data_IF_210129273416
#
_entry.id   IF_210129273416
#
_cell.length_a   1.000
_cell.length_b   1.000
_cell.length_c   1.000
_cell.angle_alpha   90.00
_cell.angle_beta   90.00
_cell.angle_gamma   90.00
#
_symmetry.space_group_name_H-M   'P 1'
#
loop_
_entity.id
_entity.type
_entity.pdbx_description
1 polymer ?
#
# COMPACT_ATOMS: atom_id res chain seq x y z
N UNK A 1 -11.74 22.02 18.24
CA UNK A 1 -10.49 22.32 18.71
C UNK A 1 -9.85 22.37 20.02
N UNK A 2 -10.81 22.07 21.15
CA UNK A 2 -10.27 21.62 22.31
C UNK A 2 -8.90 20.53 22.45
N UNK A 3 -8.73 19.92 21.58
CA UNK A 3 -7.08 18.99 21.65
C UNK A 3 -6.25 19.78 21.05
N UNK A 4 -6.10 20.61 20.44
CA UNK A 4 -5.09 21.36 20.01
C UNK A 4 -3.94 22.08 21.22
N UNK A 5 -5.71 22.29 22.41
CA UNK A 5 -4.81 23.21 23.39
C UNK A 5 -4.33 22.56 24.45
N UNK A 6 -4.12 21.07 24.12
CA UNK A 6 -3.73 20.31 25.45
C UNK A 6 -2.69 19.37 24.59
N UNK A 7 -2.92 19.07 23.22
CA UNK A 7 -1.54 17.87 23.35
C UNK A 7 -0.32 18.63 22.48
N UNK A 8 0.89 17.86 23.13
CA UNK A 8 1.64 18.73 22.31
C UNK A 8 1.84 18.22 20.97
N UNK A 9 2.76 18.99 20.22
CA UNK A 9 3.46 18.60 18.93
C UNK A 9 4.43 18.83 19.31
N UNK A 10 5.85 18.54 17.88
CA UNK A 10 7.52 18.48 18.30
C UNK A 10 7.83 20.10 17.87
N UNK A 11 8.90 20.40 18.58
CA UNK A 11 9.60 21.67 17.97
C UNK A 11 10.59 21.75 17.30
N UNK A 12 10.66 21.21 16.14
CA UNK A 12 11.80 20.90 15.48
C UNK A 12 12.21 21.36 14.54
N UNK A 13 13.77 21.86 14.32
CA UNK A 13 14.41 22.53 13.50
C UNK A 13 13.90 22.93 11.99
N UNK A 14 12.98 23.43 11.55
CA UNK A 14 12.65 23.81 10.43
C UNK A 14 13.48 23.98 9.63
N UNK A 15 14.29 24.80 9.70
CA UNK A 15 15.34 24.64 8.31
C UNK A 15 16.23 24.31 7.90
N UNK A 16 16.62 22.69 9.02
CA UNK A 16 17.45 21.82 8.90
C UNK A 16 16.32 20.95 8.08
N UNK A 17 15.39 20.83 8.34
CA UNK A 17 14.68 19.87 7.49
C UNK A 17 13.92 19.86 6.01
N UNK A 18 13.73 21.61 6.37
CA UNK A 18 13.20 22.22 5.26
C UNK A 18 14.41 22.35 3.89
N UNK A 19 15.03 22.76 4.44
CA UNK A 19 16.48 23.31 3.66
C UNK A 19 15.99 24.29 2.44
N UNK A 20 16.48 24.15 1.27
CA UNK A 20 16.45 25.07 0.06
C UNK A 20 15.16 24.24 -0.64
N UNK A 21 14.32 25.74 -0.14
CA UNK A 21 12.22 25.67 -0.96
C UNK A 21 12.15 25.00 -2.10
N UNK A 22 13.39 25.45 -3.29
CA UNK A 22 13.21 24.88 -4.48
C UNK A 22 12.69 23.62 -4.54
N UNK A 23 14.09 22.63 -3.95
CA UNK A 23 14.45 21.19 -3.83
C UNK A 23 13.02 21.00 -3.07
N UNK A 24 12.94 21.42 -2.02
CA UNK A 24 11.83 20.62 -1.28
C UNK A 24 10.69 21.02 -1.99
N UNK A 25 10.40 21.62 -2.58
CA UNK A 25 8.92 21.51 -3.36
C UNK A 25 8.81 20.74 -4.81
N UNK A 26 9.83 20.21 -5.19
CA UNK A 26 9.88 19.44 -6.25
C UNK A 26 9.93 17.91 -5.34
N UNK A 27 10.85 17.82 -4.00
CA UNK A 27 10.23 17.09 -3.46
C UNK A 27 8.92 16.24 -3.17
N UNK A 28 8.21 17.49 -2.50
CA UNK A 28 6.46 17.38 -2.59
C UNK A 28 6.11 17.25 -3.64
N UNK A 29 6.06 17.11 -5.08
CA UNK A 29 5.57 17.25 -6.65
C UNK A 29 5.72 16.01 -6.52
N UNK A 30 6.88 15.23 -6.32
CA UNK A 30 7.41 14.15 -6.57
C UNK A 30 6.74 12.87 -5.41
N UNK A 31 6.68 13.19 -4.58
CA UNK A 31 5.65 12.27 -3.47
C UNK A 31 4.31 12.39 -3.85
N UNK A 32 4.01 13.41 -4.32
CA UNK A 32 2.04 13.02 -4.63
C UNK A 32 1.95 12.65 -5.73
N UNK A 33 3.04 12.60 -6.47
CA UNK A 33 2.76 12.09 -7.48
C UNK A 33 3.10 10.92 -7.68
N UNK A 34 3.80 9.88 -6.73
CA UNK A 34 3.73 9.04 -6.40
C UNK A 34 2.46 8.07 -5.94
N UNK A 35 2.30 8.63 -4.53
CA UNK A 35 1.22 9.11 -3.85
C UNK A 35 -0.08 8.61 -4.88
N UNK A 36 -0.70 9.34 -6.02
CA UNK A 36 -1.68 9.30 -6.48
C UNK A 36 -1.31 7.81 -7.56
N UNK A 37 0.13 7.77 -7.60
CA UNK A 37 -0.11 6.24 -8.88
C UNK A 37 -0.33 5.36 -7.51
N UNK A 38 -0.09 5.12 -6.44
CA UNK A 38 -0.55 4.06 -5.80
C UNK A 38 -2.54 3.82 -5.00
N UNK A 39 -2.56 5.07 -5.40
CA UNK A 39 -3.65 5.21 -4.79
C UNK A 39 -4.90 4.61 -6.48
N UNK A 40 -4.03 4.85 -7.39
CA UNK A 40 -4.72 4.14 -8.62
C UNK A 40 -4.67 3.03 -9.02
N UNK A 41 -3.61 2.48 -8.41
CA UNK A 41 -2.81 1.03 -8.51
C UNK A 41 -3.88 0.25 -7.46
N UNK A 42 -4.14 0.64 -6.22
CA UNK A 42 -5.16 0.15 -5.26
C UNK A 42 -6.64 0.30 -5.68
N UNK A 43 -7.03 1.53 -6.07
CA UNK A 43 -8.03 1.31 -7.32
C UNK A 43 -8.59 0.30 -8.29
N UNK A 44 -7.59 0.06 -9.07
CA UNK A 44 -7.83 -1.43 -10.01
C UNK A 44 -7.40 -2.74 -9.49
N UNK A 45 -7.09 -2.96 -8.19
CA UNK A 45 -6.78 -3.64 -7.80
C UNK A 45 -7.95 -4.20 -7.42
N UNK A 46 -8.70 -3.21 -6.60
CA UNK A 46 -10.23 -3.41 -6.04
C UNK A 46 -10.98 -3.68 -7.29
N UNK A 47 -11.18 -3.18 -8.19
CA UNK A 47 -12.13 -3.29 -9.80
C UNK A 47 -11.37 -4.78 -10.03
N UNK A 48 -10.29 -5.06 -10.22
CA UNK A 48 -9.62 -6.42 -10.42
C UNK A 48 -10.22 -7.75 -9.64
N UNK A 49 -10.51 -7.86 -8.44
CA UNK A 49 -11.06 -8.48 -7.54
C UNK A 49 -12.51 -8.54 -7.30
N UNK A 50 -13.05 -7.22 -8.26
CA UNK A 50 -14.16 -7.48 -7.87
C UNK A 50 -14.97 -7.82 -9.66
N UNK A 51 -14.18 -7.45 -10.25
CA UNK A 51 -14.51 -8.50 -11.78
C UNK A 51 -14.35 -10.17 -11.78
N UNK A 52 -13.43 -10.21 -10.82
CA UNK A 52 -13.03 -12.01 -10.43
C UNK A 52 -14.23 -12.21 -9.66
N UNK A 53 -14.75 -11.94 -8.08
CA UNK A 53 -15.94 -12.36 -8.02
C UNK A 53 -17.24 -12.36 -8.45
N UNK A 54 -17.19 -11.46 -9.48
CA UNK A 54 -18.71 -11.13 -9.84
C UNK A 54 -18.71 -11.40 -11.13
N UNK A 55 -17.83 -11.79 -12.12
CA UNK A 55 -17.69 -12.42 -13.20
C UNK A 55 -17.95 -10.96 -14.36
N UNK A 56 -17.57 -9.73 -13.94
CA UNK A 56 -18.31 -8.83 -14.70
C UNK A 56 -17.49 -9.24 -16.29
N UNK A 57 -16.82 -9.44 -16.11
CA UNK A 57 -15.65 -9.17 -17.49
C UNK A 57 -15.10 -7.72 -18.05
N UNK A 58 -14.30 -7.19 -17.04
CA UNK A 58 -15.20 -5.93 -17.05
C UNK A 58 -13.23 -5.18 -17.84
N UNK A 59 -13.18 -4.29 -18.10
CA UNK A 59 -12.11 -3.79 -19.83
C UNK A 59 -11.94 -2.89 -19.06
N UNK A 60 -10.21 -2.60 -18.16
CA UNK A 60 -9.57 -1.70 -17.54
C UNK A 60 -9.30 -0.55 -17.91
N UNK A 61 -8.71 -1.09 -19.28
CA UNK A 61 -8.60 0.45 -20.60
C UNK A 61 -9.17 1.01 -20.79
N UNK A 62 -10.63 0.49 -20.57
CA UNK A 62 -11.66 1.18 -21.44
C UNK A 62 -12.19 2.32 -20.03
N UNK A 63 -12.17 1.57 -18.99
CA UNK A 63 -12.37 2.21 -17.66
C UNK A 63 -11.74 3.78 -17.32
N UNK A 64 -10.10 3.72 -17.86
CA UNK A 64 -9.36 4.31 -17.82
C UNK A 64 -9.73 5.53 -18.82
N UNK A 65 -10.27 4.80 -20.08
CA UNK A 65 -10.77 6.12 -21.12
C UNK A 65 -12.21 6.55 -20.57
N UNK A 66 -12.83 6.41 -19.81
CA UNK A 66 -13.98 6.79 -19.42
C UNK A 66 -13.67 8.03 -19.00
N UNK A 67 -12.59 7.65 -18.02
CA UNK A 67 -12.02 8.78 -16.69
C UNK A 67 -11.38 10.09 -16.94
N UNK A 68 -10.92 9.54 -18.42
CA UNK A 68 -9.72 10.28 -18.90
C UNK A 68 -10.85 12.00 -19.28
N UNK A 69 -12.24 11.95 -19.53
CA UNK A 69 -12.91 13.05 -20.12
C UNK A 69 -13.98 13.52 -18.90
N UNK A 70 -14.53 14.67 -19.34
CA UNK A 70 -15.81 14.66 -18.40
C UNK A 70 -15.85 14.37 -16.62
N UNK A 71 -15.61 13.28 -16.08
CA UNK A 71 -15.37 13.04 -14.45
C UNK A 71 -14.28 14.32 -14.12
N UNK A 72 -14.49 14.39 -12.67
CA UNK A 72 -13.79 15.19 -11.42
C UNK A 72 -12.55 14.79 -12.08
N UNK A 73 -11.79 12.94 -12.02
CA UNK A 73 -10.54 13.29 -11.66
C UNK A 73 -9.79 13.06 -13.02
N UNK A 74 -10.41 13.42 -14.11
CA UNK A 74 -9.74 13.38 -15.45
C UNK A 74 -8.39 14.19 -15.52
N UNK A 75 -7.03 13.52 -15.98
CA UNK A 75 -6.15 13.95 -16.18
C UNK A 75 -5.73 13.14 -17.56
N UNK A 76 -4.22 13.62 -17.97
CA UNK A 76 -3.19 12.88 -18.70
C UNK A 76 -2.80 12.17 -17.90
N UNK A 77 -3.00 11.29 -16.70
CA UNK A 77 -2.35 10.43 -16.51
C UNK A 77 -3.37 9.38 -16.47
N UNK A 78 -4.41 9.54 -16.28
CA UNK A 78 -5.44 8.56 -17.27
C UNK A 78 -5.15 7.80 -18.55
N UNK A 79 -4.65 8.34 -19.33
CA UNK A 79 -3.98 8.23 -20.43
C UNK A 79 -2.71 7.13 -20.55
N UNK A 80 -1.88 7.16 -19.81
CA UNK A 80 -1.12 6.16 -19.07
C UNK A 80 -1.79 5.22 -18.43
N UNK A 81 -2.60 5.18 -17.54
CA UNK A 81 -3.10 3.66 -17.14
C UNK A 81 -3.79 3.59 -18.59
N UNK A 82 -4.97 3.88 -19.53
CA UNK A 82 -5.17 3.23 -20.65
C UNK A 82 -4.49 2.18 -21.43
N UNK A 83 -3.04 2.94 -21.67
CA UNK A 83 -2.05 3.08 -22.77
C UNK A 83 -1.23 1.41 -21.74
N UNK A 84 -0.84 1.12 -20.48
CA UNK A 84 -0.79 0.04 -19.74
C UNK A 84 -1.46 -0.97 -20.00
N UNK A 85 -2.81 -0.64 -19.86
CA UNK A 85 -3.45 -2.15 -19.97
C UNK A 85 -4.20 -2.34 -21.83
N UNK A 86 -3.86 -1.44 -22.54
CA UNK A 86 -3.88 -1.80 -23.78
C UNK A 86 -2.63 -2.59 -24.31
N UNK A 87 -1.77 -2.11 -23.88
CA UNK A 87 -0.37 -3.06 -24.40
C UNK A 87 -0.41 -3.86 -23.35
N UNK A 88 -0.92 -4.18 -21.95
CA UNK A 88 -1.03 -5.82 -21.38
C UNK A 88 -2.80 -5.58 -21.03
N UNK A 89 -3.53 -6.70 -21.34
CA UNK A 89 -5.03 -6.44 -21.05
C UNK A 89 -4.91 -6.75 -19.55
N UNK A 90 -3.88 -7.80 -19.12
CA UNK A 90 -3.77 -9.22 -17.91
C UNK A 90 -2.93 -8.16 -16.93
N UNK A 91 -2.43 -7.33 -16.80
CA UNK A 91 -1.90 -6.43 -15.98
C UNK A 91 -2.22 -6.93 -14.75
N UNK A 92 -1.37 -7.48 -14.12
CA UNK A 92 -1.46 -8.30 -12.60
C UNK A 92 -1.61 -6.47 -11.58
N UNK A 93 -0.94 -5.40 -11.46
CA UNK A 93 -0.99 -4.36 -10.94
C UNK A 93 -0.45 -3.15 -12.18
N UNK A 94 -0.75 -2.30 -11.66
CA UNK A 94 -0.27 -0.45 -12.26
C UNK A 94 1.03 -0.84 -12.14
N UNK A 95 1.61 -1.05 -11.40
CA UNK A 95 3.39 -0.98 -10.81
C UNK A 95 4.19 -1.60 -11.32
N UNK A 96 3.68 -2.82 -11.66
CA UNK A 96 4.43 -3.66 -12.99
C UNK A 96 4.46 -3.26 -14.78
N UNK A 97 3.80 -2.44 -15.05
CA UNK A 97 4.14 -1.23 -15.41
C UNK A 97 5.06 -0.36 -16.15
N UNK A 98 6.40 -1.04 -17.43
CA UNK A 98 7.52 0.09 -17.25
C UNK A 98 7.17 1.85 -16.95
N UNK A 99 5.95 2.37 -17.44
CA UNK A 99 5.67 3.63 -17.30
C UNK A 99 5.36 3.82 -15.62
N UNK A 100 5.04 3.31 -15.46
CA UNK A 100 4.43 3.64 -13.97
C UNK A 100 5.68 3.06 -12.49
N UNK A 101 6.85 1.72 -13.30
CA UNK A 101 7.41 1.18 -12.64
C UNK A 101 8.83 2.10 -12.73
N UNK A 102 8.85 3.06 -13.87
CA UNK A 102 9.89 4.42 -14.27
C UNK A 102 9.63 5.02 -13.31
N UNK A 103 8.16 6.21 -13.41
CA UNK A 103 7.69 6.82 -12.35
C UNK A 103 8.20 6.66 -10.89
N UNK A 104 7.69 5.80 -10.54
CA UNK A 104 8.13 5.29 -9.12
C UNK A 104 9.53 5.54 -8.53
N UNK A 105 10.40 4.73 -9.52
CA UNK A 105 11.59 4.65 -9.50
C UNK A 105 12.54 6.41 -9.12
N UNK A 106 12.06 7.18 -9.82
CA UNK A 106 12.23 8.35 -9.81
C UNK A 106 11.38 9.35 -8.55
N UNK A 107 10.49 8.93 -8.36
CA UNK A 107 10.59 9.82 -7.13
C UNK A 107 9.84 8.93 -5.82
N UNK A 108 10.60 7.65 -5.47
CA UNK A 108 10.92 7.01 -3.75
C UNK A 108 11.81 7.68 -3.36
N UNK A 109 12.53 8.49 -3.72
CA UNK A 109 13.58 8.88 -3.02
C UNK A 109 13.06 10.11 -1.55
N UNK A 110 12.54 10.92 -2.82
CA UNK A 110 11.84 12.32 -2.59
C UNK A 110 10.62 12.05 -2.11
N UNK A 111 9.63 11.23 -1.93
CA UNK A 111 8.67 10.54 -1.24
C UNK A 111 9.32 10.32 0.30
N UNK A 112 10.23 9.30 0.46
CA UNK A 112 10.13 8.96 1.82
C UNK A 112 10.81 10.38 2.67
N UNK A 113 11.68 11.51 2.29
CA UNK A 113 11.80 12.56 2.45
C UNK A 113 10.64 13.52 2.98
N UNK A 114 9.65 13.39 2.17
CA UNK A 114 8.48 14.21 2.26
C UNK A 114 7.73 13.45 3.53
N UNK A 115 7.58 12.15 3.86
CA UNK A 115 6.93 11.47 4.24
C UNK A 115 8.03 11.35 5.75
N UNK A 116 8.66 11.77 5.90
CA UNK A 116 10.05 11.60 7.17
C UNK A 116 9.48 13.10 7.64
N UNK A 117 9.94 14.13 6.70
CA UNK A 117 9.61 15.42 6.97
C UNK A 117 8.26 15.66 7.71
N UNK A 118 6.87 15.58 6.88
CA UNK A 118 5.54 15.51 7.80
C UNK A 118 5.58 14.74 9.22
N UNK A 119 6.77 13.26 9.25
CA UNK A 119 6.54 12.99 10.86
C UNK A 119 7.50 13.95 11.71
N UNK A 120 8.52 13.94 11.13
CA UNK A 120 9.28 14.93 11.94
C UNK A 120 8.37 16.55 12.69
N UNK A 121 7.99 17.29 11.48
CA UNK A 121 7.57 18.69 11.46
C UNK A 121 6.39 18.36 12.49
N UNK A 122 5.44 17.23 12.64
CA UNK A 122 4.49 17.22 12.95
C UNK A 122 3.05 17.55 12.10
N UNK A 123 3.16 17.80 10.98
CA UNK A 123 2.53 17.83 9.99
C UNK A 123 1.78 16.38 9.39
N UNK A 124 0.56 16.46 9.49
CA UNK A 124 -0.29 15.27 9.49
C UNK A 124 0.07 14.95 7.45
N UNK A 125 0.51 13.42 7.46
CA UNK A 125 0.15 13.31 5.81
C UNK A 125 -0.14 11.82 5.58
N UNK A 126 -1.30 11.94 6.00
CA UNK A 126 -2.17 10.18 6.12
C UNK A 126 -2.04 9.34 4.71
N UNK A 127 -1.99 10.73 3.84
CA UNK A 127 -2.24 9.84 2.21
C UNK A 127 -0.88 9.43 1.76
N UNK A 128 -0.05 10.30 2.12
CA UNK A 128 1.53 10.35 1.73
C UNK A 128 2.08 9.02 2.02
N UNK A 129 1.97 8.90 3.64
CA UNK A 129 2.37 7.76 4.53
C UNK A 129 1.83 6.09 3.99
N UNK A 130 -0.15 6.52 4.55
CA UNK A 130 -0.17 4.73 3.78
C UNK A 130 0.27 4.40 2.68
N UNK A 131 0.24 5.24 1.65
CA UNK A 131 0.59 5.26 -0.16
C UNK A 131 2.25 4.65 0.02
N UNK A 132 2.93 5.23 1.01
CA UNK A 132 4.53 4.73 1.07
C UNK A 132 4.65 3.09 1.36
N UNK A 133 3.71 3.02 2.88
CA UNK A 133 3.87 2.02 3.50
C UNK A 133 3.08 0.47 2.74
N UNK A 134 2.21 0.84 1.88
CA UNK A 134 1.24 -0.08 0.72
C UNK A 134 2.75 -0.65 -0.18
N UNK A 135 3.54 0.74 -0.86
CA UNK A 135 4.23 0.18 -1.59
C UNK A 135 5.32 -0.59 -1.11
N UNK A 136 6.33 -0.17 0.17
CA UNK A 136 6.75 -1.01 0.80
C UNK A 136 6.40 -2.73 1.19
N UNK A 137 5.08 -2.84 1.34
CA UNK A 137 4.68 -3.61 1.90
C UNK A 137 4.33 -4.73 0.61
N UNK A 138 3.93 -4.19 -0.22
CA UNK A 138 3.67 -4.67 -1.83
C UNK A 138 4.92 -5.37 -2.44
N UNK A 139 5.91 -4.47 -2.36
CA UNK A 139 7.59 -5.08 -2.79
C UNK A 139 8.47 -5.95 -2.23
N UNK A 140 7.89 -5.93 -0.67
CA UNK A 140 8.59 -6.77 0.40
C UNK A 140 7.88 -8.43 0.12
N UNK A 141 8.52 -9.28 -0.25
CA UNK A 141 8.50 -10.62 -0.32
C UNK A 141 8.25 -11.62 0.82
N UNK A 142 9.11 -11.33 2.03
CA UNK A 142 8.30 -11.44 3.54
C UNK A 142 8.07 -10.74 4.43
N UNK A 143 6.43 -10.54 4.48
CA UNK A 143 6.40 -9.85 5.43
C UNK A 143 6.04 -10.13 6.89
N UNK A 144 6.35 -9.40 8.04
CA UNK A 144 6.11 -9.92 9.26
C UNK A 144 4.66 -10.18 9.88
N UNK A 145 3.98 -10.75 8.80
CA UNK A 145 2.58 -11.65 9.05
C UNK A 145 2.52 -13.11 9.98
N UNK A 146 4.09 -13.39 9.54
CA UNK A 146 4.84 -14.71 10.00
C UNK A 146 4.66 -14.35 11.61
N UNK A 147 4.69 -13.35 12.31
CA UNK A 147 4.68 -13.20 13.75
C UNK A 147 3.22 -12.75 13.71
N UNK A 148 2.42 -12.44 13.25
CA UNK A 148 0.62 -13.08 13.37
C UNK A 148 0.31 -13.90 13.26
N UNK A 149 0.72 -14.72 12.12
CA UNK A 149 0.38 -16.28 12.35
C UNK A 149 0.81 -16.36 14.10
N UNK A 150 2.06 -16.80 14.28
CA UNK A 150 2.83 -17.22 15.40
C UNK A 150 1.96 -16.89 16.28
N UNK A 151 1.58 -15.51 16.61
CA UNK A 151 0.92 -15.11 17.74
C UNK A 151 -0.79 -15.86 17.86
N UNK A 152 -1.45 -15.59 16.72
CA UNK A 152 -2.56 -16.73 16.74
C UNK A 152 -2.72 -17.83 17.00
N UNK A 153 -1.43 -18.88 16.40
CA UNK A 153 -1.35 -19.64 16.60
C UNK A 153 -1.09 -19.96 18.43
N UNK A 154 -0.36 -18.87 19.08
CA UNK A 154 -0.09 -18.93 20.22
C UNK A 154 -1.23 -19.33 21.70
N UNK A 155 -1.98 -18.20 20.99
CA UNK A 155 -3.48 -17.72 22.17
C UNK A 155 -4.70 -18.73 21.39
N UNK A 156 -4.37 -19.02 20.49
CA UNK A 156 -5.80 -19.64 19.76
C UNK A 156 -5.56 -20.41 19.17
N UNK A 157 -4.40 -21.30 18.67
CA UNK A 157 -4.49 -22.52 18.24
C UNK A 157 -5.12 -22.72 16.89
N UNK A 158 -4.85 -21.89 16.10
CA UNK A 158 -5.18 -21.18 15.00
C UNK A 158 -4.54 -21.70 13.64
N UNK A 159 -3.18 -22.59 13.95
CA UNK A 159 -2.54 -22.86 13.24
C UNK A 159 -1.73 -22.12 12.09
N UNK A 160 -0.45 -22.47 11.29
CA UNK A 160 0.18 -21.59 10.71
C UNK A 160 0.71 -22.46 9.29
N UNK A 161 1.11 -21.94 8.09
CA UNK A 161 1.97 -22.65 7.13
C UNK A 161 3.13 -22.19 7.17
N UNK A 162 4.05 -23.21 7.11
CA UNK A 162 5.67 -23.06 6.71
C UNK A 162 5.99 -22.16 5.14
N UNK A 163 6.98 -22.13 5.06
CA UNK A 163 7.27 -21.03 3.13
C UNK A 163 7.68 -22.60 2.66
N UNK A 164 8.52 -23.49 3.21
CA UNK A 164 8.51 -24.38 2.47
C UNK A 164 7.89 -25.57 2.53
N UNK A 165 6.19 -25.59 2.97
CA UNK A 165 5.37 -26.42 2.98
C UNK A 165 4.36 -25.62 2.60
N UNK A 166 3.66 -25.20 1.63
CA UNK A 166 2.17 -24.41 1.43
C UNK A 166 1.39 -25.88 1.45
N UNK A 167 -0.19 -24.98 2.26
CA UNK A 167 -1.06 -26.34 1.82
C UNK A 167 -0.60 -27.11 3.20
N UNK A 168 0.16 -26.93 4.26
CA UNK A 168 -0.06 -27.45 5.13
C UNK A 168 -0.14 -27.07 6.52
N UNK A 169 -0.69 -26.71 7.37
CA UNK A 169 -1.10 -26.55 8.40
C UNK A 169 -0.57 -27.00 9.82
N UNK A 170 0.22 -26.12 10.68
CA UNK A 170 0.66 -26.81 12.32
C UNK A 170 0.18 -26.25 13.29
N UNK A 171 0.32 -26.98 14.22
CA UNK A 171 0.16 -26.13 15.27
C UNK A 171 1.02 -26.41 16.27
N UNK A 172 1.73 -25.32 16.77
CA UNK A 172 3.36 -25.73 17.84
C UNK A 172 2.53 -25.61 19.57
N UNK A 173 3.02 -26.04 20.39
CA UNK A 173 2.50 -26.25 21.74
C UNK A 173 3.62 -25.04 22.35
N UNK A 174 3.54 -23.80 22.26
CA UNK A 174 4.52 -22.86 22.75
C UNK A 174 4.77 -22.90 23.68
N UNK A 175 3.70 -23.08 24.73
CA UNK A 175 3.85 -23.17 26.31
C UNK A 175 4.68 -24.06 27.07
N UNK A 176 4.54 -25.23 26.10
CA UNK A 176 5.20 -26.17 26.93
C UNK A 176 4.34 -27.45 28.14
N UNK A 177 3.39 -26.78 28.25
CA UNK A 177 2.02 -27.55 28.98
C UNK A 177 1.10 -27.77 28.36
N UNK A 178 0.09 -26.70 27.11
CA UNK A 178 -0.77 -26.66 26.85
C UNK A 178 -0.49 -27.82 25.64
N UNK A 179 -1.72 -28.76 25.44
CA UNK A 179 -1.79 -29.66 25.15
C UNK A 179 -2.42 -29.63 23.58
N UNK A 180 -2.21 -30.75 22.80
CA UNK A 180 -2.02 -30.65 21.03
C UNK A 180 -3.36 -30.02 20.75
N UNK A 181 -4.05 -29.21 21.11
CA UNK A 181 -5.54 -29.34 21.00
C UNK A 181 -5.52 -27.93 20.09
N UNK A 182 -5.98 -28.31 18.67
CA UNK A 182 -6.19 -27.13 18.02
C UNK A 182 -7.48 -26.50 17.47
N UNK A 183 -7.37 -25.15 16.93
CA UNK A 183 -9.13 -24.35 17.28
C UNK A 183 -10.14 -24.79 16.22
N UNK A 184 -10.13 -26.20 15.56
CA UNK A 184 -10.88 -26.74 14.70
C UNK A 184 -12.06 -25.71 14.77
N UNK A 185 -12.97 -25.30 13.93
CA UNK A 185 -14.16 -25.31 14.04
C UNK A 185 -15.07 -26.05 14.64
N UNK A 186 -15.75 -25.89 15.52
CA UNK A 186 -16.62 -26.87 15.81
C UNK A 186 -17.58 -27.13 14.41
N UNK A 187 -17.83 -28.43 14.35
CA UNK A 187 -18.23 -28.86 13.36
C UNK A 187 -19.54 -28.93 13.55
N UNK A 188 -20.76 -27.49 12.77
CA UNK A 188 -21.97 -27.53 12.62
C UNK A 188 -22.49 -29.00 11.77
#
# INVERSE_FOLDING_TARGET
MAAAKVLPGPNPDKAGIVGDRKAFCEHIRKALYASKIISYAQGFMLLAEANRVFKWNLNFGSIALMWRGGCIIRSRFLGEIKKAYDTNPKLSNLLMDSFFLNAIRKCQESWRIISAAGILLGIPTPAFSTALAFYDGFRCKVLPANLIQAQRDYFGAHMYELMDKPGTFLHTNWTGTGGNVTSTAYIQ
#
